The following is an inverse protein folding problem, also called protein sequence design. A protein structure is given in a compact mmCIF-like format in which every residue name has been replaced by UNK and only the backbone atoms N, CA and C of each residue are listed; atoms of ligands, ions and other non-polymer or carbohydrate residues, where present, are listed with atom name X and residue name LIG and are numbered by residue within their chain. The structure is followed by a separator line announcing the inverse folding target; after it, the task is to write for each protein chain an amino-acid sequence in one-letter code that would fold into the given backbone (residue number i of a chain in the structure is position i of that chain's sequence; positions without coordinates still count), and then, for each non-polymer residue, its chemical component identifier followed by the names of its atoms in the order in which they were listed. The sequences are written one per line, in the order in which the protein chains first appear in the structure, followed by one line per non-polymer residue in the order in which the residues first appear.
data_IF_600253299646
#
_entry.id   IF_600253299646
#
_cell.length_a   1.000
_cell.length_b   1.000
_cell.length_c   1.000
_cell.angle_alpha   90.00
_cell.angle_beta   90.00
_cell.angle_gamma   90.00
#
_symmetry.space_group_name_H-M   'P 1'
#
loop_
_entity.id
_entity.type
_entity.pdbx_description
1 polymer ?
#
# COMPACT_ATOMS: atom_id res chain seq x y z
N UNK A 1 -13.70 -25.24 -3.28
CA UNK A 1 -13.29 -24.72 -2.71
C UNK A 1 -12.36 -24.49 -1.48
N UNK A 2 -11.28 -23.96 -2.26
CA UNK A 2 -9.93 -24.36 -1.75
C UNK A 2 -9.80 -23.37 -0.35
N UNK A 3 -9.48 -23.70 0.72
CA UNK A 3 -9.33 -22.86 1.91
C UNK A 3 -7.84 -23.13 1.28
N UNK A 4 -6.87 -22.42 0.87
CA UNK A 4 -5.77 -21.90 1.46
C UNK A 4 -5.28 -21.64 2.30
N UNK A 5 -4.70 -21.66 3.36
CA UNK A 5 -4.12 -21.32 4.57
C UNK A 5 -2.85 -20.74 3.93
N UNK A 6 -3.23 -19.39 3.29
CA UNK A 6 -2.43 -18.28 2.65
C UNK A 6 -1.48 -17.81 3.10
N UNK A 7 0.16 -19.23 3.41
CA UNK A 7 1.11 -17.86 4.29
C UNK A 7 1.36 -16.51 3.29
N UNK A 8 1.21 -15.44 3.91
CA UNK A 8 1.52 -14.33 3.12
C UNK A 8 2.82 -14.07 2.92
N UNK A 9 3.65 -13.91 1.66
CA UNK A 9 5.22 -13.66 1.34
C UNK A 9 5.02 -12.33 2.11
N UNK A 10 6.15 -11.91 2.32
CA UNK A 10 6.94 -11.02 2.83
C UNK A 10 6.59 -9.44 2.46
N UNK A 11 6.23 -9.41 0.90
CA UNK A 11 5.78 -8.16 0.03
C UNK A 11 4.38 -8.02 0.59
N UNK A 12 3.14 -9.31 0.22
CA UNK A 12 2.07 -9.07 0.89
C UNK A 12 2.29 -8.43 2.09
N UNK A 13 2.53 -9.16 3.30
CA UNK A 13 2.75 -8.90 4.82
C UNK A 13 3.15 -7.18 5.18
N UNK A 14 4.42 -6.98 3.85
CA UNK A 14 4.71 -5.13 3.60
C UNK A 14 3.06 -4.59 3.59
N UNK A 15 2.57 -4.76 2.24
CA UNK A 15 1.47 -4.25 1.80
C UNK A 15 0.22 -3.89 2.91
N UNK A 16 -0.09 -4.96 3.66
CA UNK A 16 -0.70 -4.95 5.01
C UNK A 16 -0.87 -4.32 6.08
N UNK A 17 1.03 -4.07 6.17
CA UNK A 17 0.97 -2.95 7.29
C UNK A 17 1.08 -1.44 6.52
N UNK A 18 1.36 -1.01 5.38
CA UNK A 18 1.28 -0.40 5.05
C UNK A 18 -0.40 0.21 4.51
N UNK A 19 -1.15 -0.35 4.34
CA UNK A 19 -2.73 -0.36 4.38
C UNK A 19 -3.25 -0.26 5.43
N UNK A 20 -2.52 -0.61 6.75
CA UNK A 20 -3.18 -0.33 8.34
C UNK A 20 -2.77 1.22 8.57
N UNK A 21 -1.85 1.70 8.07
CA UNK A 21 -1.09 2.81 8.39
C UNK A 21 -1.94 3.63 7.45
N UNK A 22 -2.03 3.72 6.16
CA UNK A 22 -2.79 4.05 5.28
C UNK A 22 -4.30 4.30 5.74
N UNK A 23 -5.19 3.21 5.86
CA UNK A 23 -6.92 3.83 6.32
C UNK A 23 -6.65 4.23 7.41
N UNK A 24 -5.90 4.14 8.63
CA UNK A 24 -5.43 4.72 9.89
C UNK A 24 -5.22 6.28 9.24
N UNK A 25 -4.27 6.43 8.58
CA UNK A 25 -4.36 8.14 8.12
C UNK A 25 -5.49 8.46 7.91
N UNK A 26 -6.12 8.13 6.44
CA UNK A 26 -7.77 8.16 6.18
C UNK A 26 -8.74 8.16 6.92
N UNK A 27 -8.89 7.72 8.22
CA UNK A 27 -10.04 7.54 8.58
C UNK A 27 -9.84 8.99 9.74
N UNK A 28 -8.68 9.35 10.61
CA UNK A 28 -7.86 10.52 11.64
C UNK A 28 -8.47 11.58 10.66
N UNK A 29 -8.29 11.69 9.20
CA UNK A 29 -8.51 12.97 8.40
C UNK A 29 -9.74 13.26 7.78
N UNK A 30 -10.52 11.91 7.79
CA UNK A 30 -12.17 11.92 7.79
C UNK A 30 -12.76 11.73 6.43
N UNK A 31 -11.27 10.80 6.16
CA UNK A 31 -11.18 10.76 3.95
C UNK A 31 -11.60 9.17 3.91
N UNK A 32 -12.23 9.17 3.02
CA UNK A 32 -12.26 7.80 2.82
C UNK A 32 -11.25 7.18 1.22
N UNK A 33 -10.24 7.81 0.84
CA UNK A 33 -9.35 7.43 0.12
C UNK A 33 -8.30 8.92 0.15
N UNK A 34 -7.11 8.63 -0.57
CA UNK A 34 -6.16 9.37 -0.25
C UNK A 34 -6.61 10.79 -1.58
N UNK A 35 -7.12 10.09 -2.79
CA UNK A 35 -8.09 11.25 -3.71
C UNK A 35 -8.49 12.71 -3.24
N UNK A 36 -9.21 12.60 -2.21
CA UNK A 36 -9.14 14.43 -1.19
C UNK A 36 -8.37 15.05 -0.63
N UNK A 37 -7.32 14.15 -0.47
CA UNK A 37 -6.16 14.24 0.38
C UNK A 37 -5.29 15.98 -0.05
N UNK A 38 -5.18 16.68 0.18
CA UNK A 38 -4.26 18.01 0.15
C UNK A 38 -2.78 17.98 0.13
N UNK A 39 -2.63 16.62 0.49
CA UNK A 39 -1.18 16.76 0.51
C UNK A 39 -1.34 15.15 -0.47
N UNK A 40 -2.06 14.79 -1.86
CA UNK A 40 -1.89 13.72 -2.59
C UNK A 40 -0.27 13.23 -2.97
N UNK A 41 -0.21 14.49 -4.14
CA UNK A 41 0.91 14.52 -4.73
C UNK A 41 2.05 14.19 -3.76
N UNK A 42 2.04 15.13 -2.71
CA UNK A 42 3.61 15.34 -1.92
C UNK A 42 3.47 13.85 -0.59
N UNK A 43 2.15 13.46 -0.54
CA UNK A 43 2.36 12.28 0.50
C UNK A 43 3.33 10.92 0.65
N UNK A 44 4.00 11.06 1.41
CA UNK A 44 5.12 9.81 1.35
C UNK A 44 4.35 8.60 1.75
N UNK A 45 3.45 8.47 2.60
CA UNK A 45 2.42 7.61 2.92
C UNK A 45 1.92 6.47 1.36
N UNK A 46 1.28 7.50 0.62
CA UNK A 46 0.27 7.40 -0.17
C UNK A 46 1.49 6.47 -1.08
N UNK A 47 2.60 7.45 -1.40
CA UNK A 47 3.67 7.22 -2.53
C UNK A 47 4.52 5.13 -2.00
N UNK A 48 4.52 5.59 -0.46
CA UNK A 48 5.15 3.99 -0.28
C UNK A 48 3.63 2.96 -0.09
N UNK A 49 2.62 3.19 0.09
CA UNK A 49 1.39 2.49 -0.79
C UNK A 49 1.75 1.95 -1.81
N UNK A 50 1.47 2.89 -2.97
CA UNK A 50 2.13 2.44 -4.36
C UNK A 50 3.29 1.60 -4.18
N UNK A 51 4.59 2.00 -4.16
CA UNK A 51 5.21 0.97 -4.11
C UNK A 51 5.34 -0.15 -3.79
N UNK A 52 4.62 -0.28 -2.60
CA UNK A 52 4.30 -2.02 -1.84
C UNK A 52 3.49 -2.61 -2.76
N UNK A 53 2.03 -1.93 -3.57
CA UNK A 53 1.50 -2.33 -4.31
C UNK A 53 2.68 -3.38 -5.71
N UNK A 54 3.21 -2.10 -6.11
CA UNK A 54 3.96 -2.70 -7.10
C UNK A 54 4.84 -4.09 -6.67
N UNK A 55 5.37 -3.75 -5.74
CA UNK A 55 6.15 -4.77 -5.12
C UNK A 55 5.93 -6.08 -4.70
N UNK A 56 4.56 -5.92 -4.07
CA UNK A 56 3.74 -7.03 -3.90
C UNK A 56 3.39 -7.40 -5.12
N UNK A 57 2.68 -7.48 -6.35
CA UNK A 57 2.35 -7.17 -7.31
C UNK A 57 3.92 -8.40 -8.55
N UNK A 58 4.82 -7.79 -8.02
CA UNK A 58 6.35 -8.50 -8.81
C UNK A 58 7.00 -9.36 -7.86
N UNK A 59 6.68 -9.17 -6.37
CA UNK A 59 7.66 -10.21 -5.85
C UNK A 59 8.59 -9.40 -5.57
N UNK A 60 8.90 -7.65 -5.63
CA UNK A 60 9.80 -7.65 -5.16
C UNK A 60 10.99 -7.05 -6.55
N UNK A 61 10.51 -7.87 -7.48
CA UNK A 61 11.45 -7.28 -8.93
C UNK A 61 10.79 -5.97 -9.30
N UNK A 62 12.30 -5.35 -9.18
CA UNK A 62 12.14 -3.62 -9.45
C UNK A 62 11.83 -3.11 -10.92
N UNK A 63 10.61 -3.29 -11.43
CA UNK A 63 10.18 -2.65 -12.98
C UNK A 63 10.29 -1.15 -12.64
N UNK A 64 11.60 -0.66 -12.64
CA UNK A 64 11.73 1.01 -13.20
C UNK A 64 10.94 2.11 -12.65
N UNK A 65 10.49 2.19 -11.80
CA UNK A 65 9.59 3.17 -11.30
C UNK A 65 10.41 3.98 -10.18
N UNK A 66 10.58 5.12 -10.96
CA UNK A 66 10.65 6.59 -9.97
C UNK A 66 9.99 7.18 -9.44
N UNK A 67 9.51 7.70 -8.37
CA UNK A 67 8.69 8.39 -7.83
C UNK A 67 8.76 9.58 -7.02
#
# INVERSE_FOLDING_TARGET
MSNENKTLDQWEERLEDILQELNSCQNSKNLNSCKPCSQFFECILRKKYVVAVYESMNKGSSGGFEF
#
